data_IF_911115833377
#
_entry.id   IF_911115833377
#
_cell.length_a   1.000
_cell.length_b   1.000
_cell.length_c   1.000
_cell.angle_alpha   90.00
_cell.angle_beta   90.00
_cell.angle_gamma   90.00
#
_symmetry.space_group_name_H-M   'P 1'
#
loop_
_entity.id
_entity.type
_entity.pdbx_description
1 polymer ?
#
# COMPACT_ATOMS: atom_id res chain seq x y z
N UNK A 1 -6.47 8.47 -6.66
CA UNK A 1 -7.35 8.93 -6.58
C UNK A 1 -8.76 8.68 -5.70
N UNK A 2 -9.66 7.55 -6.02
CA UNK A 2 -10.24 6.99 -5.32
C UNK A 2 -10.48 6.77 -3.93
N UNK A 3 -9.18 6.13 -3.61
CA UNK A 3 -8.81 5.73 -2.23
C UNK A 3 -8.52 7.33 -1.60
N UNK A 4 -7.85 8.38 -1.59
CA UNK A 4 -8.14 9.49 -1.32
C UNK A 4 -9.38 10.38 -1.30
N UNK A 5 -10.47 10.30 -1.93
CA UNK A 5 -12.13 10.34 -1.80
C UNK A 5 -12.18 10.05 -0.54
N UNK A 6 -12.25 8.89 -0.86
CA UNK A 6 -12.95 7.60 -0.12
C UNK A 6 -12.63 8.06 1.57
N UNK A 7 -10.87 8.07 1.31
CA UNK A 7 -11.00 8.35 2.99
C UNK A 7 -10.74 10.06 3.48
N UNK A 8 -11.44 11.03 2.69
CA UNK A 8 -11.54 11.80 3.17
C UNK A 8 -13.27 11.54 3.47
N UNK A 9 -13.64 10.96 2.91
CA UNK A 9 -15.50 11.02 3.38
C UNK A 9 -15.40 9.93 4.48
N UNK A 10 -14.79 9.01 4.61
CA UNK A 10 -14.60 7.76 5.99
C UNK A 10 -13.77 8.10 7.03
N UNK A 11 -12.87 8.71 6.69
CA UNK A 11 -11.46 8.46 7.48
C UNK A 11 -12.39 9.99 9.07
N UNK A 12 -12.74 10.57 8.15
CA UNK A 12 -13.54 11.94 9.70
C UNK A 12 -14.33 11.45 10.27
N UNK A 13 -15.03 10.56 9.89
CA UNK A 13 -16.09 9.86 10.74
C UNK A 13 -15.47 8.62 11.47
N UNK A 14 -14.97 8.18 11.17
CA UNK A 14 -13.99 7.23 12.10
C UNK A 14 -13.26 7.80 12.99
N UNK A 15 -12.55 8.83 12.85
CA UNK A 15 -11.65 9.26 13.46
C UNK A 15 -12.68 10.04 14.51
N UNK A 16 -13.67 10.62 14.47
CA UNK A 16 -14.11 11.46 15.38
C UNK A 16 -14.98 9.78 16.41
N UNK A 17 -15.37 9.33 15.80
CA UNK A 17 -15.99 8.21 16.40
C UNK A 17 -14.81 7.27 17.54
N UNK A 18 -13.50 7.22 17.26
CA UNK A 18 -12.61 6.76 18.07
C UNK A 18 -12.00 7.91 19.07
N UNK A 19 -12.50 8.83 19.02
CA UNK A 19 -12.40 10.31 19.78
C UNK A 19 -12.76 10.03 20.85
N UNK A 20 -14.53 10.06 20.54
CA UNK A 20 -15.24 9.69 21.66
C UNK A 20 -15.78 8.61 22.38
N UNK A 21 -14.74 7.41 21.59
CA UNK A 21 -15.25 5.95 22.40
C UNK A 21 -13.55 5.27 22.76
N UNK A 22 -12.74 6.39 22.59
CA UNK A 22 -11.33 6.14 22.59
C UNK A 22 -10.74 4.51 22.28
N UNK A 23 -11.54 4.58 21.18
CA UNK A 23 -10.91 3.08 20.01
C UNK A 23 -9.42 3.46 19.96
N UNK A 24 -8.59 2.24 20.42
CA UNK A 24 -7.19 1.79 19.94
C UNK A 24 -6.86 1.09 18.64
N UNK A 25 -7.96 0.18 18.04
CA UNK A 25 -7.66 -1.42 17.47
C UNK A 25 -9.37 -0.91 16.56
N UNK A 26 -9.52 -1.47 15.34
CA UNK A 26 -10.38 -1.91 14.60
C UNK A 26 -11.68 -2.54 15.11
N UNK A 27 -11.22 -3.77 16.27
CA UNK A 27 -11.48 -4.85 16.80
C UNK A 27 -12.64 -3.59 18.37
N UNK A 28 -11.96 -3.10 18.23
CA UNK A 28 -12.56 -2.00 19.39
C UNK A 28 -14.00 -1.49 18.57
N UNK A 29 -14.00 -0.89 17.42
CA UNK A 29 -15.24 -0.36 16.71
C UNK A 29 -16.20 -1.44 16.67
N UNK A 30 -15.95 -2.77 16.80
CA UNK A 30 -16.65 -3.77 16.07
C UNK A 30 -17.43 -4.73 17.40
N UNK A 31 -16.53 -4.75 18.39
CA UNK A 31 -17.10 -5.05 19.74
C UNK A 31 -17.53 -3.47 20.32
N UNK A 32 -17.81 -2.17 20.15
CA UNK A 32 -18.83 -1.48 20.96
C UNK A 32 -19.78 -1.59 19.98
N UNK A 33 -19.82 -1.88 18.51
CA UNK A 33 -21.33 -2.01 17.94
C UNK A 33 -21.57 -3.22 18.14
N UNK A 34 -21.30 -4.54 17.96
CA UNK A 34 -22.02 -5.71 17.94
C UNK A 34 -21.92 -6.61 19.48
N UNK A 35 -21.15 -6.12 20.20
CA UNK A 35 -21.22 -6.86 21.50
C UNK A 35 -20.80 -8.04 21.51
N UNK A 36 -20.43 -8.85 20.23
CA UNK A 36 -20.27 -10.27 20.14
C UNK A 36 -18.79 -10.57 20.03
N UNK A 37 -18.20 -11.57 21.62
CA UNK A 37 -16.97 -11.77 21.28
C UNK A 37 -16.77 -12.70 20.03
N UNK A 38 -17.55 -13.68 19.51
CA UNK A 38 -17.19 -13.93 18.28
C UNK A 38 -16.63 -13.34 17.09
N UNK A 39 -17.56 -12.34 17.04
CA UNK A 39 -16.93 -11.53 15.82
C UNK A 39 -15.80 -10.93 16.07
N UNK A 40 -15.43 -10.47 17.47
CA UNK A 40 -14.19 -9.82 18.03
C UNK A 40 -12.68 -10.98 17.31
N UNK A 41 -13.11 -11.83 17.55
CA UNK A 41 -11.97 -13.08 17.38
C UNK A 41 -11.61 -13.49 15.68
N UNK A 42 -13.12 -13.33 15.09
CA UNK A 42 -13.08 -13.84 13.62
C UNK A 42 -12.17 -12.37 13.66
N UNK A 43 -12.83 -11.33 13.53
CA UNK A 43 -12.11 -9.71 13.21
C UNK A 43 -10.56 -9.91 13.24
N UNK A 44 -9.89 -10.65 14.66
CA UNK A 44 -8.42 -10.68 15.05
C UNK A 44 -7.74 -11.74 13.71
N UNK A 45 -8.33 -12.84 13.93
CA UNK A 45 -8.15 -14.02 13.17
C UNK A 45 -7.57 -13.67 11.71
N UNK A 46 -8.73 -12.34 10.91
CA UNK A 46 -9.07 -12.16 9.72
C UNK A 46 -7.71 -11.43 9.37
N UNK A 47 -7.61 -10.28 10.23
CA UNK A 47 -6.17 -9.25 10.27
C UNK A 47 -4.97 -9.40 10.43
N UNK A 48 -4.91 -10.60 11.19
CA UNK A 48 -3.67 -11.14 11.62
C UNK A 48 -3.30 -12.00 10.17
N UNK A 49 -4.16 -13.11 9.90
CA UNK A 49 -4.10 -14.16 8.44
C UNK A 49 -3.47 -13.42 7.54
N UNK A 50 -4.37 -12.28 6.94
CA UNK A 50 -4.17 -11.66 6.31
C UNK A 50 -3.22 -10.57 6.08
N UNK A 51 -2.45 -10.02 6.73
CA UNK A 51 -1.37 -9.38 7.03
C UNK A 51 -0.25 -10.41 6.95
N UNK A 52 -0.25 -11.58 7.22
CA UNK A 52 1.28 -12.25 7.00
C UNK A 52 1.08 -12.43 5.66
N UNK A 53 0.47 -12.84 4.75
CA UNK A 53 1.19 -12.58 3.33
C UNK A 53 1.88 -11.37 2.62
N UNK A 54 0.65 -10.31 3.33
CA UNK A 54 1.08 -9.33 2.39
C UNK A 54 2.52 -8.48 3.37
N UNK A 55 2.80 -9.00 4.41
CA UNK A 55 4.40 -8.88 4.99
C UNK A 55 4.72 -9.60 4.46
N UNK A 56 4.43 -10.98 4.18
CA UNK A 56 5.81 -11.85 3.21
C UNK A 56 6.22 -11.68 2.06
N UNK A 57 5.15 -10.85 1.22
CA UNK A 57 5.47 -10.54 -0.26
C UNK A 57 6.75 -9.03 -0.01
N UNK A 58 6.23 -8.22 1.06
CA UNK A 58 7.22 -7.24 1.02
C UNK A 58 9.23 -7.77 1.20
N UNK A 59 8.83 -8.61 2.31
CA UNK A 59 10.06 -8.56 3.10
C UNK A 59 11.01 -9.93 1.34
N UNK A 60 9.85 -10.52 0.82
CA UNK A 60 10.36 -11.47 -0.76
C UNK A 60 11.06 -10.37 -1.41
N UNK A 61 9.79 -9.22 -1.45
CA UNK A 61 10.22 -8.31 -2.66
C UNK A 61 11.63 -7.87 -2.65
N UNK A 62 11.78 -7.08 -1.10
CA UNK A 62 13.09 -6.59 -0.85
C UNK A 62 14.53 -7.62 -0.81
N UNK A 63 14.27 -8.81 -0.31
CA UNK A 63 15.36 -10.07 -0.57
C UNK A 63 15.76 -9.94 -1.85
N UNK A 64 14.89 -10.35 -3.20
CA UNK A 64 15.06 -10.47 -4.55
C UNK A 64 16.21 -9.43 -5.09
N UNK A 65 15.67 -8.04 -4.83
CA UNK A 65 16.09 -6.48 -5.00
C UNK A 65 17.41 -6.73 -4.59
N UNK A 66 17.85 -7.24 -3.19
CA UNK A 66 19.49 -7.05 -3.08
C UNK A 66 19.96 -8.07 -3.75
N UNK A 67 19.34 -9.40 -3.77
CA UNK A 67 20.33 -10.55 -4.45
C UNK A 67 20.60 -9.99 -5.73
N UNK A 68 19.80 -9.37 -6.63
CA UNK A 68 19.88 -8.50 -7.89
C UNK A 68 20.79 -7.98 -7.83
N UNK A 69 21.04 -6.88 -7.04
CA UNK A 69 22.10 -5.53 -6.91
C UNK A 69 23.18 -6.44 -6.50
N UNK A 70 23.14 -7.46 -5.85
CA UNK A 70 24.37 -7.51 -4.98
C UNK A 70 25.01 -9.29 -6.18
N UNK A 71 24.70 -9.14 -7.79
CA UNK A 71 24.79 -9.96 -8.76
C UNK A 71 25.05 -11.45 -7.88
N UNK A 72 23.90 -11.57 -7.27
CA UNK A 72 23.55 -12.95 -5.85
C UNK A 72 24.78 -13.68 -5.09
N UNK A 73 25.76 -12.22 -5.06
CA UNK A 73 26.86 -12.22 -3.57
C UNK A 73 25.55 -12.40 -2.26
N UNK A 74 24.55 -11.70 -2.00
CA UNK A 74 23.77 -12.29 -1.01
C UNK A 74 22.51 -12.99 -0.87
N UNK A 75 22.14 -13.90 -0.72
CA UNK A 75 20.69 -14.82 -1.29
C UNK A 75 19.62 -13.87 -0.50
N UNK A 76 18.48 -14.36 -1.29
CA UNK A 76 17.32 -13.15 -1.14
C UNK A 76 16.97 -13.84 -0.04
N UNK A 77 17.13 -14.70 0.97
CA UNK A 77 16.46 -15.16 1.74
C UNK A 77 17.32 -14.55 3.25
N UNK A 78 18.51 -14.29 3.06
CA UNK A 78 19.64 -13.82 3.88
C UNK A 78 19.12 -11.98 3.56
N UNK A 79 19.01 -11.82 2.72
CA UNK A 79 18.66 -10.03 2.69
C UNK A 79 16.87 -9.66 3.21
N UNK A 80 16.23 -10.99 3.27
CA UNK A 80 14.74 -10.88 3.55
C UNK A 80 15.07 -11.01 5.20
N UNK A 81 15.94 -12.04 5.73
CA UNK A 81 16.17 -12.00 6.97
C UNK A 81 16.73 -10.70 7.74
N UNK A 82 17.42 -10.31 7.23
CA UNK A 82 18.25 -9.06 7.64
C UNK A 82 17.44 -7.52 7.64
N UNK A 83 15.95 -7.63 6.51
CA UNK A 83 14.93 -6.16 6.60
C UNK A 83 14.50 -6.54 7.82
N UNK A 84 14.01 -7.78 8.09
CA UNK A 84 12.95 -8.32 9.17
C UNK A 84 13.71 -7.81 10.20
N UNK A 85 14.93 -7.77 10.74
CA UNK A 85 15.59 -7.40 12.03
C UNK A 85 16.10 -6.32 12.13
N UNK A 86 15.96 -5.52 10.87
CA UNK A 86 16.06 -3.99 10.83
C UNK A 86 14.69 -3.43 11.46
N UNK A 87 13.77 -4.04 10.46
CA UNK A 87 12.24 -3.70 11.06
C UNK A 87 11.94 -4.27 12.41
N UNK A 88 11.87 -5.05 13.28
CA UNK A 88 11.85 -4.89 14.27
C UNK A 88 12.83 -4.08 15.14
N UNK A 89 14.11 -3.76 15.04
CA UNK A 89 14.48 -2.70 15.84
C UNK A 89 14.28 -1.84 15.58
N UNK A 90 14.11 -0.70 14.22
CA UNK A 90 13.67 0.42 14.61
C UNK A 90 11.77 0.43 14.97
N UNK A 91 11.37 -0.55 14.72
CA UNK A 91 9.80 -0.22 15.32
C UNK A 91 9.79 -0.40 16.85
N UNK A 92 10.98 -1.07 17.43
CA UNK A 92 11.00 -0.95 18.69
C UNK A 92 11.27 0.00 19.94
N UNK A 93 12.30 0.45 18.73
CA UNK A 93 12.93 1.81 19.09
C UNK A 93 12.32 3.05 19.31
N UNK A 94 11.47 3.11 17.92
CA UNK A 94 10.48 4.22 17.70
C UNK A 94 9.04 4.19 17.88
N UNK A 95 8.62 3.33 17.82
CA UNK A 95 7.11 3.17 18.00
C UNK A 95 6.25 3.73 16.70
N UNK A 96 5.38 3.90 16.92
CA UNK A 96 4.36 4.44 15.64
C UNK A 96 5.09 6.01 14.92
N UNK A 97 5.56 6.34 16.19
CA UNK A 97 6.15 8.02 15.68
C UNK A 97 7.77 7.76 14.91
N UNK A 98 8.33 6.43 14.83
CA UNK A 98 9.58 6.30 14.03
C UNK A 98 8.67 5.57 12.42
N UNK A 99 7.87 5.05 12.64
CA UNK A 99 7.06 4.57 11.32
C UNK A 99 7.03 5.60 10.42
N UNK A 100 5.83 6.21 11.15
CA UNK A 100 5.38 7.80 10.35
C UNK A 100 6.59 8.73 9.65
N UNK A 101 7.54 8.56 10.17
CA UNK A 101 8.76 9.19 9.55
C UNK A 101 9.70 8.60 8.90
N UNK A 102 9.43 7.21 8.70
CA UNK A 102 10.22 6.89 8.02
C UNK A 102 8.93 6.59 6.11
N UNK A 103 7.71 6.53 6.43
CA UNK A 103 6.75 5.98 5.83
C UNK A 103 6.96 7.81 4.53
N UNK A 104 6.90 9.06 5.56
CA UNK A 104 6.72 10.38 4.87
C UNK A 104 8.27 9.67 4.00
N UNK A 105 9.46 9.57 4.69
CA UNK A 105 10.69 9.80 3.69
C UNK A 105 10.46 8.71 2.20
N UNK A 106 9.75 7.53 2.36
CA UNK A 106 9.74 6.61 1.48
C UNK A 106 8.92 7.23 0.27
N UNK A 107 7.57 7.90 0.91
CA UNK A 107 6.81 8.48 -0.33
C UNK A 107 7.74 9.33 -1.19
N UNK A 108 8.37 10.17 -0.27
CA UNK A 108 9.28 11.16 -0.83
C UNK A 108 10.11 10.11 -1.94
N UNK A 109 10.43 9.41 -1.66
CA UNK A 109 12.09 9.14 -2.57
C UNK A 109 11.05 8.04 -3.26
N UNK A 110 9.71 7.79 -3.08
CA UNK A 110 9.11 7.06 -4.29
C UNK A 110 8.58 8.19 -5.79
N UNK A 111 8.30 9.21 -4.87
CA UNK A 111 7.65 9.98 -6.18
C UNK A 111 8.40 10.78 -6.62
N UNK A 112 9.72 11.09 -5.96
CA UNK A 112 11.17 11.38 -6.90
C UNK A 112 11.61 10.39 -7.38
N UNK A 113 11.81 9.03 -6.93
CA UNK A 113 12.27 8.15 -8.18
C UNK A 113 11.60 7.64 -9.36
N UNK A 114 9.93 7.83 -9.08
CA UNK A 114 9.21 7.50 -10.17
C UNK A 114 9.07 8.85 -11.38
N UNK A 115 9.78 9.94 -10.70
CA UNK A 115 9.47 11.19 -11.68
C UNK A 115 10.80 11.33 -12.38
N UNK A 116 11.72 10.57 -11.68
CA UNK A 116 13.11 10.73 -12.08
C UNK A 116 13.15 9.86 -13.61
N UNK A 117 12.45 8.70 -13.34
CA UNK A 117 12.73 7.18 -14.04
C UNK A 117 12.12 7.67 -15.30
N UNK A 118 10.29 8.22 -15.20
CA UNK A 118 10.06 8.86 -16.18
C UNK A 118 10.62 9.73 -17.07
N UNK A 119 11.17 10.57 -16.87
CA UNK A 119 11.62 11.98 -17.31
C UNK A 119 13.02 11.05 -18.06
N UNK A 120 13.93 10.32 -17.20
CA UNK A 120 15.11 9.70 -18.11
C UNK A 120 14.59 9.12 -19.37
N UNK A 121 13.58 8.41 -19.05
CA UNK A 121 12.56 7.74 -20.10
C UNK A 121 12.32 8.00 -21.40
N UNK A 122 11.75 9.08 -20.95
CA UNK A 122 11.15 10.16 -22.05
C UNK A 122 12.41 10.93 -22.67
N UNK A 123 13.21 11.01 -21.85
CA UNK A 123 14.93 11.75 -22.96
C UNK A 123 15.21 10.71 -23.45
N UNK A 124 15.66 9.42 -22.81
CA UNK A 124 16.10 8.26 -23.88
C UNK A 124 15.41 7.81 -24.94
N UNK A 125 14.13 7.75 -25.28
CA UNK A 125 13.53 7.45 -26.13
C UNK A 125 13.25 9.11 -27.17
N UNK A 126 13.76 9.67 -26.57
CA UNK A 126 13.42 10.87 -27.85
C UNK A 126 12.23 12.29 -27.79
N UNK A 127 11.57 11.51 -26.01
CA UNK A 127 10.62 12.47 -26.05
C UNK A 127 8.64 11.43 -26.04
N UNK A 128 8.29 12.54 -25.57
CA UNK A 128 6.69 11.85 -25.27
C UNK A 128 6.02 11.23 -26.49
N UNK A 129 6.21 11.91 -27.22
CA UNK A 129 5.55 11.49 -29.15
C UNK A 129 6.34 10.51 -29.36
N UNK A 130 7.55 10.36 -29.57
CA UNK A 130 8.71 9.26 -30.37
C UNK A 130 8.12 7.93 -29.43
N UNK A 131 8.48 8.40 -28.03
CA UNK A 131 7.87 7.18 -27.23
C UNK A 131 6.13 5.90 -27.28
N UNK A 132 5.55 7.34 -27.92
CA UNK A 132 4.25 6.43 -28.15
C UNK A 132 4.14 6.40 -29.67
N UNK A 133 4.77 6.52 -30.57
CA UNK A 133 4.91 6.41 -31.45
C UNK A 133 5.61 5.25 -31.89
N UNK A 134 6.69 5.19 -31.07
CA UNK A 134 7.16 3.57 -31.38
C UNK A 134 6.58 2.61 -30.80
N UNK A 135 5.99 2.72 -29.11
CA UNK A 135 5.25 2.00 -28.85
C UNK A 135 3.64 1.35 -29.87
N UNK A 136 3.09 2.02 -30.80
CA UNK A 136 2.05 1.87 -31.49
C UNK A 136 2.89 1.37 -32.43
N UNK A 137 3.69 1.46 -32.77
CA UNK A 137 4.33 0.66 -34.19
C UNK A 137 4.75 -1.28 -33.47
N UNK A 138 5.54 -1.19 -32.68
CA UNK A 138 5.91 -2.48 -31.99
C UNK A 138 5.16 -3.20 -30.76
N UNK A 139 4.00 -2.33 -30.01
CA UNK A 139 3.12 -3.06 -28.99
C UNK A 139 1.91 -2.23 -29.13
N UNK A 140 1.40 -2.28 -30.30
CA UNK A 140 -0.14 -1.36 -30.32
C UNK A 140 -1.42 -1.96 -29.40
N UNK A 141 -1.25 -3.35 -28.76
CA UNK A 141 -2.11 -3.68 -27.79
C UNK A 141 -1.90 -3.13 -26.36
N UNK A 142 -0.99 -2.37 -26.53
CA UNK A 142 -0.19 -1.27 -24.57
C UNK A 142 -1.21 -0.32 -24.85
N UNK A 143 -1.55 0.11 -25.83
CA UNK A 143 -2.29 1.40 -26.12
C UNK A 143 -4.02 1.43 -25.94
N UNK A 144 -4.27 0.52 -26.03
CA UNK A 144 -5.94 -0.19 -25.64
C UNK A 144 -6.11 -0.21 -24.12
N UNK A 145 -6.90 0.53 -23.39
CA UNK A 145 -7.30 0.31 -22.42
C UNK A 145 -9.37 -0.15 -22.15
N UNK A 146 -9.42 -1.51 -21.75
CA UNK A 146 -8.70 -2.34 -21.05
C UNK A 146 -7.10 -2.94 -21.44
N UNK A 147 -5.82 -3.34 -21.54
CA UNK A 147 -4.86 -3.94 -22.38
C UNK A 147 -5.81 -5.20 -21.74
N UNK A 148 -5.72 -5.98 -23.43
CA UNK A 148 -6.31 -7.37 -23.35
C UNK A 148 -5.34 -8.36 -23.47
N UNK A 149 -4.78 -8.52 -22.49
CA UNK A 149 -3.65 -9.78 -22.21
C UNK A 149 -4.37 -11.19 -22.53
N UNK A 150 -4.35 -11.71 -23.63
CA UNK A 150 -4.98 -13.42 -23.53
C UNK A 150 -6.64 -13.62 -23.42
N UNK A 151 -7.13 -12.42 -23.64
CA UNK A 151 -8.78 -12.02 -23.97
C UNK A 151 -9.31 -12.62 -22.49
N UNK A 152 -8.12 -12.91 -21.15
CA UNK A 152 -8.83 -13.02 -20.10
C UNK A 152 -9.07 -11.51 -18.80
N UNK A 153 -8.51 -10.55 -19.56
CA UNK A 153 -8.36 -9.52 -18.38
C UNK A 153 -9.46 -8.61 -19.04
N UNK A 154 -10.86 -8.72 -19.27
CA UNK A 154 -11.85 -8.30 -20.08
C UNK A 154 -12.19 -6.61 -19.36
N UNK A 155 -12.69 -5.68 -19.57
CA UNK A 155 -13.13 -4.02 -18.75
C UNK A 155 -13.65 -4.66 -17.21
N UNK A 156 -14.44 -5.51 -17.36
CA UNK A 156 -15.38 -5.90 -16.00
C UNK A 156 -14.50 -6.00 -14.93
N UNK A 157 -13.17 -6.43 -14.89
CA UNK A 157 -11.92 -7.17 -14.69
C UNK A 157 -11.02 -6.12 -14.17
N UNK A 158 -11.05 -4.72 -14.94
CA UNK A 158 -10.15 -3.59 -14.22
C UNK A 158 -10.99 -3.02 -13.79
N UNK A 159 -12.44 -3.03 -14.10
CA UNK A 159 -13.51 -2.08 -13.07
C UNK A 159 -13.53 -2.55 -11.68
N UNK A 160 -13.17 -3.63 -11.61
CA UNK A 160 -13.34 -4.42 -10.31
C UNK A 160 -12.04 -4.17 -9.48
N UNK A 161 -10.82 -4.08 -10.24
CA UNK A 161 -9.60 -3.62 -9.21
C UNK A 161 -9.66 -2.07 -8.93
N UNK A 162 -10.44 -1.46 -10.22
CA UNK A 162 -10.32 -0.03 -9.56
C UNK A 162 -10.93 0.07 -7.84
N UNK A 163 -12.05 -0.73 -7.98
CA UNK A 163 -12.76 -0.26 -6.66
C UNK A 163 -12.79 -1.25 -5.79
N UNK A 164 -12.48 -2.16 -5.93
CA UNK A 164 -11.75 -3.54 -4.70
C UNK A 164 -10.72 -3.08 -4.25
N UNK A 165 -9.65 -2.20 -4.78
CA UNK A 165 -8.45 -1.87 -4.75
C UNK A 165 -8.36 -0.97 -3.43
N UNK A 166 -9.00 0.56 -3.80
CA UNK A 166 -9.18 1.22 -2.53
C UNK A 166 -10.33 1.04 -1.55
N UNK A 167 -11.57 0.23 -1.95
CA UNK A 167 -12.27 -0.27 -0.73
C UNK A 167 -11.18 -1.02 0.08
N UNK A 168 -10.25 -2.20 -0.37
CA UNK A 168 -9.53 -2.92 0.64
C UNK A 168 -8.51 -2.18 1.38
N UNK A 169 -7.96 -1.06 0.75
CA UNK A 169 -6.80 -0.33 1.52
C UNK A 169 -7.89 0.55 2.78
N UNK A 170 -8.61 0.71 2.46
CA UNK A 170 -9.19 1.60 3.11
C UNK A 170 -9.93 0.63 4.25
N UNK A 171 -9.64 -0.91 4.35
CA UNK A 171 -10.35 -1.60 5.54
C UNK A 171 -9.00 -1.94 6.16
N UNK A 172 -8.08 -2.06 5.39
CA UNK A 172 -6.71 -2.37 6.49
C UNK A 172 -6.72 -2.01 7.59
N UNK A 173 -6.06 -2.52 8.93
CA UNK A 173 -5.98 -2.43 10.22
C UNK A 173 -4.87 -1.39 10.16
N UNK A 174 -3.84 -1.26 9.63
CA UNK A 174 -2.57 0.13 9.44
C UNK A 174 -3.12 1.02 9.23
N UNK A 175 -4.38 1.15 8.36
CA UNK A 175 -4.94 2.48 8.23
C UNK A 175 -5.95 2.92 9.23
N UNK A 176 -6.87 2.13 9.86
CA UNK A 176 -7.27 2.66 11.46
C UNK A 176 -6.82 3.16 12.19
N UNK A 177 -5.74 2.16 12.68
CA UNK A 177 -4.86 2.76 13.69
C UNK A 177 -4.26 4.15 13.79
N UNK A 178 -3.54 3.99 11.98
CA UNK A 178 -3.06 5.53 11.91
C UNK A 178 -4.26 6.69 12.20
N UNK A 179 -5.63 6.12 11.84
CA UNK A 179 -6.17 7.32 11.74
C UNK A 179 -6.58 7.87 13.38
N UNK A 180 -6.73 6.48 13.85
CA UNK A 180 -7.29 6.66 15.52
C UNK A 180 -5.80 7.83 16.29
N UNK A 181 -4.95 7.83 15.75
CA UNK A 181 -3.32 8.41 16.37
C UNK A 181 -3.43 9.77 15.58
N UNK A 182 -4.28 10.61 14.56
CA UNK A 182 -4.26 11.39 14.44
C UNK A 182 -4.58 12.67 15.23
N UNK A 183 -4.04 13.68 15.92
CA UNK A 183 -4.41 14.40 16.93
C UNK A 183 -5.28 15.73 16.44
N UNK A 184 -5.37 15.94 15.50
CA UNK A 184 -6.42 17.20 15.20
C UNK A 184 -6.96 16.78 13.87
N UNK A 185 -8.42 17.27 13.59
CA UNK A 185 -9.06 17.24 12.96
C UNK A 185 -9.39 17.62 11.68
N UNK A 186 -8.35 18.43 11.40
CA UNK A 186 -7.72 19.58 9.99
C UNK A 186 -6.76 18.60 9.53
N UNK A 187 -6.13 17.89 9.89
CA UNK A 187 -5.30 16.53 8.73
C UNK A 187 -6.66 15.94 7.82
N UNK A 188 -7.93 15.65 8.34
CA UNK A 188 -8.84 15.25 7.33
C UNK A 188 -9.86 16.78 5.85
N UNK A 189 -9.22 17.66 6.56
CA UNK A 189 -9.85 19.13 5.57
C UNK A 189 -8.64 18.90 4.53
#
# INVERSE_FOLDING_TARGET
VLFGILFCVFGKPLWLQSRLRNYRTPVDFFHDKYHSRPLDIAAILLMVGLSIPYISVQFLGGGIIIEMATNGLIPWRISALLFFMIMILYIWSGGLRAIAWTDALYSIMIFSGMLLIGILFIHMTGGVGETFSELAKTHPENLHLPAVVDGTLGAGFWFSLLVIMPLGELMMPQIWIRTYAVKKSRTFD
#
